data_IF_371594784211
#
_entry.id   IF_371594784211
#
_cell.length_a   1.000
_cell.length_b   1.000
_cell.length_c   1.000
_cell.angle_alpha   90.00
_cell.angle_beta   90.00
_cell.angle_gamma   90.00
#
_symmetry.space_group_name_H-M   'P 1'
#
loop_
_entity.id
_entity.type
_entity.pdbx_description
1 polymer ?
#
# COMPACT_ATOMS: atom_id res chain seq x y z
N UNK A 1 8.47 -13.86 7.07
CA UNK A 1 7.84 -12.92 8.60
C UNK A 1 7.22 -11.64 8.10
N UNK A 2 6.39 -11.61 8.85
CA UNK A 2 5.27 -10.38 8.76
C UNK A 2 5.46 -9.34 9.88
N UNK A 3 5.32 -8.52 8.58
CA UNK A 3 5.66 -6.76 9.00
C UNK A 3 4.25 -5.95 8.94
N UNK A 4 3.59 -5.33 9.47
CA UNK A 4 2.34 -4.41 9.23
C UNK A 4 3.28 -2.98 9.60
N UNK A 5 3.05 -2.30 8.40
CA UNK A 5 3.08 -1.03 8.21
C UNK A 5 2.18 0.21 8.61
N UNK A 6 2.60 0.94 9.60
CA UNK A 6 1.84 2.19 9.49
C UNK A 6 2.35 3.56 9.75
N UNK A 7 1.29 4.31 9.83
CA UNK A 7 2.10 5.47 10.46
C UNK A 7 1.34 5.88 11.60
N UNK A 8 2.51 6.38 12.86
CA UNK A 8 2.41 6.66 14.07
C UNK A 8 2.80 8.24 13.93
N UNK A 9 1.61 9.06 14.42
CA UNK A 9 2.03 10.50 14.40
C UNK A 9 2.65 10.99 15.99
N UNK A 10 3.69 11.04 16.13
CA UNK A 10 4.40 11.69 17.53
C UNK A 10 3.94 13.64 17.37
N UNK A 11 3.53 13.46 18.91
CA UNK A 11 2.70 14.71 19.29
C UNK A 11 4.26 15.84 19.63
N UNK A 12 4.03 16.77 18.54
CA UNK A 12 5.38 17.57 19.22
C UNK A 12 4.41 19.20 19.29
N UNK A 13 4.75 19.85 20.19
CA UNK A 13 4.32 20.89 21.03
C UNK A 13 4.95 22.46 20.97
N UNK A 14 6.18 22.67 20.61
CA UNK A 14 6.77 23.45 20.30
C UNK A 14 6.17 24.52 18.44
N UNK A 15 7.18 25.31 19.01
CA UNK A 15 6.44 25.88 17.26
C UNK A 15 7.81 25.84 16.22
N UNK A 16 7.50 25.30 15.20
CA UNK A 16 8.10 24.79 14.07
C UNK A 16 7.74 24.41 12.68
N UNK A 17 8.26 24.73 11.95
CA UNK A 17 7.49 25.09 10.49
C UNK A 17 7.63 23.41 9.79
N UNK A 18 7.91 22.52 10.15
CA UNK A 18 7.96 21.14 9.77
C UNK A 18 7.01 20.36 10.56
N UNK A 19 5.85 20.98 11.38
CA UNK A 19 5.04 20.19 12.01
C UNK A 19 4.50 20.08 11.04
N UNK A 20 3.75 18.63 10.40
CA UNK A 20 2.94 18.16 9.38
C UNK A 20 1.76 19.15 9.40
N UNK A 21 1.38 20.18 8.44
CA UNK A 21 0.18 19.68 7.67
C UNK A 21 1.04 19.63 6.22
N UNK A 22 -0.02 18.39 5.58
CA UNK A 22 0.27 18.09 4.26
C UNK A 22 0.23 18.44 3.27
N UNK A 23 0.61 19.13 2.58
CA UNK A 23 0.64 19.21 1.11
C UNK A 23 1.78 19.29 0.48
N UNK A 24 2.25 19.10 -0.55
CA UNK A 24 3.50 19.52 -1.71
C UNK A 24 4.58 18.99 -1.40
N UNK A 25 5.43 18.85 0.17
CA UNK A 25 6.56 19.02 0.30
C UNK A 25 7.18 17.67 -0.29
N UNK A 26 8.57 18.14 -1.00
CA UNK A 26 9.24 16.95 -1.61
C UNK A 26 10.00 16.17 -0.46
N UNK A 27 9.95 14.82 0.21
CA UNK A 27 10.81 14.45 0.64
C UNK A 27 11.86 13.51 -0.50
N UNK A 28 13.51 13.99 -0.55
CA UNK A 28 14.27 12.97 -1.16
C UNK A 28 14.68 11.90 -0.94
N UNK A 29 13.26 11.24 -1.52
CA UNK A 29 13.65 9.69 -1.32
C UNK A 29 13.60 9.00 -3.59
N UNK A 30 14.85 9.61 -3.39
CA UNK A 30 15.73 9.25 -4.99
C UNK A 30 15.28 8.04 -5.85
N UNK A 31 15.06 7.06 -4.75
CA UNK A 31 15.28 5.89 -5.51
C UNK A 31 13.60 5.00 -6.20
N UNK A 32 12.92 5.62 -5.57
CA UNK A 32 11.52 5.32 -6.06
C UNK A 32 10.07 6.38 -5.61
N UNK A 33 11.22 7.67 -6.56
CA UNK A 33 9.75 8.49 -6.70
C UNK A 33 8.83 8.49 -7.63
N UNK A 34 8.76 7.48 -8.70
CA UNK A 34 8.07 7.46 -9.43
C UNK A 34 6.53 6.49 -8.61
N UNK A 35 7.29 5.45 -7.03
CA UNK A 35 5.84 5.06 -6.72
C UNK A 35 4.92 6.02 -5.87
N UNK A 36 5.54 7.17 -5.55
CA UNK A 36 4.98 8.36 -4.60
C UNK A 36 5.61 8.22 -3.44
N UNK A 37 5.38 8.89 -2.54
CA UNK A 37 5.91 9.25 -1.20
C UNK A 37 5.53 7.48 -0.15
N UNK A 38 4.54 7.45 -0.28
CA UNK A 38 3.95 6.18 1.01
C UNK A 38 5.13 5.09 0.42
N UNK A 39 4.81 4.43 -0.85
CA UNK A 39 5.01 3.60 -1.77
C UNK A 39 7.04 3.36 -1.75
N UNK A 40 7.32 4.64 -1.68
CA UNK A 40 9.02 4.78 -1.49
C UNK A 40 9.35 4.29 -0.28
N UNK A 41 8.67 4.56 0.91
CA UNK A 41 9.30 4.37 2.25
C UNK A 41 9.02 3.26 2.61
N UNK A 42 8.13 2.03 1.70
CA UNK A 42 8.22 0.87 1.79
C UNK A 42 8.82 0.45 0.89
N UNK A 43 9.49 0.43 -0.15
CA UNK A 43 10.10 -0.16 -0.64
C UNK A 43 11.83 0.01 -0.42
N UNK A 44 12.19 0.86 0.38
CA UNK A 44 13.15 1.30 1.31
C UNK A 44 13.45 0.92 2.49
N UNK A 45 12.14 0.43 3.24
CA UNK A 45 11.98 -0.87 4.29
C UNK A 45 12.47 -1.75 3.90
N UNK A 46 11.72 -2.43 2.65
CA UNK A 46 12.24 -3.52 2.14
C UNK A 46 13.35 -3.96 1.37
N UNK A 47 13.91 -3.30 1.15
CA UNK A 47 15.33 -3.23 0.49
C UNK A 47 16.45 -3.55 1.98
N UNK A 48 16.05 -2.49 2.79
CA UNK A 48 16.81 -2.60 4.35
C UNK A 48 16.73 -4.46 4.46
N UNK A 49 15.44 -4.41 4.99
CA UNK A 49 15.48 -5.63 5.19
C UNK A 49 15.69 -6.67 4.64
N UNK A 50 15.91 -7.07 3.06
CA UNK A 50 16.35 -8.08 2.26
C UNK A 50 18.20 -7.74 2.73
N UNK A 51 18.52 -6.55 2.73
CA UNK A 51 20.68 -6.53 2.79
C UNK A 51 20.77 -7.18 3.82
N UNK A 52 20.01 -6.96 5.01
CA UNK A 52 20.46 -7.44 5.96
C UNK A 52 19.88 -9.06 6.40
N UNK A 53 19.10 -9.61 5.74
CA UNK A 53 18.02 -10.76 6.11
C UNK A 53 17.74 -10.92 4.87
N UNK A 54 18.66 -12.13 3.99
CA UNK A 54 17.43 -12.45 2.54
C UNK A 54 16.25 -13.41 2.80
N UNK A 55 15.46 -13.09 3.19
CA UNK A 55 14.35 -14.27 4.24
C UNK A 55 13.07 -13.33 2.88
N UNK A 56 12.14 -14.51 2.75
CA UNK A 56 10.45 -13.54 1.99
C UNK A 56 9.95 -13.22 3.54
N UNK A 57 9.44 -11.98 3.04
CA UNK A 57 8.63 -11.19 4.05
C UNK A 57 7.27 -11.33 3.41
N UNK A 58 6.39 -11.16 4.67
CA UNK A 58 4.85 -10.79 4.05
C UNK A 58 4.78 -9.32 4.84
N UNK A 59 4.73 -8.33 3.77
CA UNK A 59 4.06 -7.22 3.94
C UNK A 59 2.79 -6.61 4.17
N UNK A 60 1.89 -6.23 5.40
CA UNK A 60 0.79 -5.66 5.76
C UNK A 60 0.37 -4.41 5.70
N UNK A 61 -0.21 -3.46 5.11
CA UNK A 61 -0.26 -2.35 4.77
C UNK A 61 -1.77 -1.46 5.00
N UNK A 62 -1.79 -0.44 6.08
CA UNK A 62 -2.77 0.17 6.32
C UNK A 62 -3.21 1.00 4.44
N UNK A 63 -4.29 0.91 4.06
CA UNK A 63 -4.79 1.89 3.08
C UNK A 63 -4.14 3.01 3.15
N UNK A 64 -3.46 3.92 3.37
CA UNK A 64 -2.59 4.98 2.89
C UNK A 64 -1.53 4.78 2.04
N UNK A 65 -0.90 3.28 2.51
CA UNK A 65 0.23 3.21 1.51
C UNK A 65 -0.17 2.34 0.18
N UNK A 66 -0.77 1.87 0.43
CA UNK A 66 -1.51 0.43 -0.56
C UNK A 66 -2.03 1.52 -2.33
N UNK A 67 -1.12 0.25 -3.10
CA UNK A 67 -1.21 0.74 -4.45
C UNK A 67 -0.56 -0.09 -5.06
N UNK A 68 -1.72 -0.59 -6.82
CA UNK A 68 -1.40 -1.14 -7.62
C UNK A 68 0.81 -1.67 -7.90
N UNK A 69 0.95 -0.61 -8.49
CA UNK A 69 2.10 -0.35 -9.01
C UNK A 69 2.95 -1.17 -7.94
N UNK A 70 2.88 -0.40 -6.55
CA UNK A 70 3.55 -1.01 -5.35
C UNK A 70 3.43 -2.50 -4.91
N UNK A 71 2.31 -3.16 -5.36
CA UNK A 71 2.36 -5.02 -4.99
C UNK A 71 3.17 -5.24 -6.46
N UNK A 72 3.10 -4.80 -7.49
CA UNK A 72 3.95 -5.72 -8.52
C UNK A 72 5.69 -5.71 -8.23
N UNK A 73 5.78 -4.30 -7.72
CA UNK A 73 7.44 -4.26 -7.27
C UNK A 73 7.78 -4.88 -6.02
N UNK A 74 6.25 -5.29 -5.22
CA UNK A 74 7.06 -6.22 -4.07
C UNK A 74 6.86 -7.64 -4.21
N UNK A 75 5.83 -7.72 -5.28
CA UNK A 75 5.91 -9.28 -5.54
C UNK A 75 7.04 -9.47 -6.89
N UNK A 76 8.00 -8.57 -7.70
CA UNK A 76 8.78 -8.77 -8.33
C UNK A 76 10.44 -9.01 -6.92
N UNK A 77 10.34 -8.26 -5.81
CA UNK A 77 11.24 -8.80 -4.94
C UNK A 77 11.08 -9.96 -4.37
N UNK A 78 10.37 -10.81 -4.56
CA UNK A 78 9.75 -12.01 -3.83
C UNK A 78 9.37 -11.87 -2.69
N UNK A 79 8.69 -10.59 -2.44
CA UNK A 79 7.53 -10.63 -1.57
C UNK A 79 6.24 -10.91 -1.17
N UNK A 80 6.12 -11.23 0.02
CA UNK A 80 4.09 -11.25 -0.74
C UNK A 80 3.63 -10.30 0.41
N UNK A 81 2.12 -9.49 0.03
CA UNK A 81 1.42 -8.15 0.25
C UNK A 81 -0.02 -8.60 0.25
N UNK A 82 -0.08 -8.07 1.55
CA UNK A 82 -1.67 -7.77 1.79
C UNK A 82 -2.23 -6.34 2.31
N UNK A 83 -3.25 -5.74 1.52
CA UNK A 83 -3.69 -4.34 1.89
C UNK A 83 -4.77 -4.00 1.88
N UNK A 84 -5.28 -3.17 2.11
CA UNK A 84 -6.80 -2.24 1.40
C UNK A 84 -6.73 -1.30 0.97
N UNK A 85 -6.97 -1.43 -0.44
CA UNK A 85 -7.15 -0.55 -1.10
C UNK A 85 -8.61 0.33 -1.42
N UNK A 86 -7.99 1.57 -1.60
CA UNK A 86 -9.43 3.03 -1.32
C UNK A 86 -10.14 2.63 -3.31
N UNK A 87 -11.34 2.35 -2.86
CA UNK A 87 -11.99 2.71 -4.30
C UNK A 87 -11.79 3.84 -5.23
N UNK A 88 -11.13 4.87 -5.22
CA UNK A 88 -10.70 5.51 -5.82
C UNK A 88 -9.04 5.73 -6.59
N UNK A 89 -8.46 4.54 -6.43
CA UNK A 89 -7.10 4.00 -6.70
C UNK A 89 -6.73 2.94 -7.42
N UNK A 90 -7.86 2.60 -8.20
CA UNK A 90 -8.11 1.37 -8.64
C UNK A 90 -8.72 2.03 -10.24
N UNK A 91 -8.01 2.17 -11.18
CA UNK A 91 -8.82 2.24 -12.46
C UNK A 91 -9.67 1.62 -12.91
N UNK A 92 -10.95 1.93 -12.82
CA UNK A 92 -12.55 1.20 -13.58
C UNK A 92 -11.49 -0.72 -13.04
N UNK A 93 -11.80 -0.81 -12.27
CA UNK A 93 -11.74 -2.24 -11.16
C UNK A 93 -13.04 -3.00 -12.47
N UNK A 94 -13.32 -4.40 -12.99
CA UNK A 94 -14.00 -5.06 -13.30
C UNK A 94 -14.72 -6.24 -12.23
N UNK A 95 -14.83 -4.53 -11.16
CA UNK A 95 -15.42 -5.39 -9.96
C UNK A 95 -17.14 -5.15 -10.12
N UNK A 96 -17.97 -5.73 -9.07
CA UNK A 96 -19.19 -5.58 -8.64
C UNK A 96 -19.24 -3.89 -8.22
N UNK A 97 -20.28 -3.51 -8.65
CA UNK A 97 -20.50 -2.11 -7.94
C UNK A 97 -21.07 -2.17 -6.88
N UNK A 98 -21.04 -1.33 -5.52
CA UNK A 98 -21.53 -1.44 -4.22
C UNK A 98 -22.94 -1.39 -3.89
N UNK A 99 -23.60 -0.65 -5.18
CA UNK A 99 -24.61 -0.87 -5.20
C UNK A 99 -25.37 -2.17 -5.55
N UNK A 100 -24.59 -2.84 -6.17
CA UNK A 100 -25.29 -4.54 -6.24
C UNK A 100 -25.16 -5.02 -5.44
N UNK A 101 -23.91 -5.32 -4.51
CA UNK A 101 -23.45 -5.98 -3.59
C UNK A 101 -24.12 -5.97 -2.29
N UNK A 102 -24.52 -4.14 -2.45
CA UNK A 102 -25.22 -4.14 -0.92
C UNK A 102 -27.16 -4.40 -1.03
N UNK A 103 -27.55 -4.91 -2.21
CA UNK A 103 -28.91 -5.27 -2.46
C UNK A 103 -28.80 -6.66 -2.82
N UNK A 104 -27.96 -7.47 -2.34
CA UNK A 104 -27.68 -8.74 -1.89
C UNK A 104 -27.69 -8.74 0.02
N UNK A 105 -28.09 -9.95 -0.02
CA UNK A 105 -28.07 -10.61 1.84
C UNK A 105 -26.80 -10.05 2.45
N UNK A 106 -26.13 -10.35 3.49
CA UNK A 106 -24.25 -9.79 4.43
C UNK A 106 -23.93 -10.88 3.60
N UNK A 107 -22.87 -10.89 3.53
CA UNK A 107 -21.93 -12.24 3.25
C UNK A 107 -21.19 -12.42 1.92
N UNK A 108 -21.81 -11.70 0.60
CA UNK A 108 -21.26 -11.66 -0.70
C UNK A 108 -20.31 -10.80 -0.87
N UNK A 109 -19.11 -11.49 -1.81
CA UNK A 109 -17.76 -10.75 -2.25
C UNK A 109 -17.83 -11.23 -3.52
N UNK A 110 -16.94 -9.88 -4.47
CA UNK A 110 -16.51 -10.26 -5.43
C UNK A 110 -14.80 -10.09 -5.20
N UNK A 111 -14.01 -11.09 -6.21
CA UNK A 111 -12.42 -11.12 -6.47
C UNK A 111 -12.57 -10.89 -8.05
N UNK A 112 -11.14 -10.35 -8.09
CA UNK A 112 -10.74 -10.93 -9.65
C UNK A 112 -9.69 -10.71 -9.69
N UNK A 113 -8.44 -11.70 -10.44
CA UNK A 113 -7.47 -11.78 -10.11
C UNK A 113 -6.51 -11.08 -11.52
N UNK A 114 -5.70 -10.73 -11.90
CA UNK A 114 -5.11 -9.72 -12.45
C UNK A 114 -3.89 -11.07 -13.22
N UNK A 115 -3.81 -10.71 -14.87
CA UNK A 115 -3.10 -11.35 -15.02
C UNK A 115 -1.55 -11.85 -14.35
N UNK A 116 -0.98 -10.57 -13.58
CA UNK A 116 0.44 -11.04 -12.65
C UNK A 116 -0.24 -11.74 -11.51
N UNK A 117 -1.32 -11.89 -11.44
CA UNK A 117 -1.57 -13.21 -10.24
C UNK A 117 -1.66 -12.80 -8.99
N UNK A 118 -2.05 -10.99 -9.40
CA UNK A 118 -2.70 -9.97 -8.12
C UNK A 118 -4.08 -10.21 -7.82
N UNK A 119 -4.46 -10.54 -6.84
CA UNK A 119 -6.04 -10.71 -6.60
C UNK A 119 -6.97 -9.35 -5.63
N UNK A 120 -7.06 -8.82 -6.13
CA UNK A 120 -8.52 -7.68 -5.92
C UNK A 120 -10.26 -8.53 -5.39
N UNK A 121 -9.92 -7.87 -4.25
CA UNK A 121 -11.49 -8.38 -3.83
C UNK A 121 -12.03 -7.85 -3.15
N UNK A 122 -13.70 -7.34 -2.98
CA UNK A 122 -14.36 -6.18 -2.76
C UNK A 122 -15.63 -7.10 -2.15
#
# INVERSE_FOLDING_TARGET
MYFSIDKSPVPYFGRYGCKQFVRGKPIHLAKYEEYGLGATVVLQLADALTEEHPEQYNFVFDNFFTSIPLLDKLSSMDHQETGAVKKGRIDKPPLESDVVLKKNKRGPFDYRIDGNGNIVCR
#
